data_IF_619540847005
#
_entry.id   IF_619540847005
#
_cell.length_a   1.000
_cell.length_b   1.000
_cell.length_c   1.000
_cell.angle_alpha   90.00
_cell.angle_beta   90.00
_cell.angle_gamma   90.00
#
_symmetry.space_group_name_H-M   'P 1'
#
loop_
_entity.id
_entity.type
_entity.pdbx_description
1 polymer ?
#
# COMPACT_ATOMS: atom_id res chain seq x y z
N UNK A 1 0.55 -34.63 1.57
CA UNK A 1 -0.44 -33.64 1.09
C UNK A 1 -0.19 -32.55 1.77
N UNK A 2 0.74 -32.62 3.27
CA UNK A 2 0.53 -31.14 3.69
C UNK A 2 2.06 -30.31 3.51
N UNK A 3 2.79 -30.76 2.63
CA UNK A 3 3.77 -30.02 1.78
C UNK A 3 2.76 -29.45 0.75
N UNK A 4 2.17 -30.33 -0.29
CA UNK A 4 1.61 -29.39 -1.46
C UNK A 4 0.87 -28.04 -0.89
N UNK A 5 -0.08 -27.99 0.70
CA UNK A 5 -1.39 -27.04 1.21
C UNK A 5 -0.11 -25.86 1.69
N UNK A 6 1.30 -26.03 2.23
CA UNK A 6 2.14 -24.86 2.42
C UNK A 6 2.30 -24.93 0.99
N UNK A 7 3.07 -24.95 0.45
CA UNK A 7 3.28 -24.12 -1.15
C UNK A 7 2.14 -23.14 -1.52
N UNK A 8 0.81 -23.65 -1.56
CA UNK A 8 0.05 -23.05 -2.51
C UNK A 8 -0.31 -21.93 -1.47
N UNK A 9 -0.14 -22.10 -0.01
CA UNK A 9 -0.39 -20.70 1.15
C UNK A 9 0.60 -19.92 0.57
N UNK A 10 1.97 -20.29 0.98
CA UNK A 10 2.71 -19.27 0.59
C UNK A 10 3.02 -18.77 -0.72
N UNK A 11 2.48 -18.81 -1.56
CA UNK A 11 2.25 -18.66 -3.14
C UNK A 11 0.93 -17.88 -3.27
N UNK A 12 -0.28 -17.84 -2.28
CA UNK A 12 -1.24 -16.66 -2.42
C UNK A 12 -0.98 -15.65 -1.63
N UNK A 13 -0.16 -16.02 0.06
CA UNK A 13 0.27 -14.57 0.34
C UNK A 13 0.90 -13.89 -0.19
N UNK A 14 1.98 -13.99 -1.25
CA UNK A 14 2.91 -13.00 -2.52
C UNK A 14 1.34 -12.81 -3.16
N UNK A 15 0.78 -13.44 -3.45
CA UNK A 15 -0.94 -12.83 -4.76
C UNK A 15 -0.71 -11.39 -4.03
N UNK A 16 -1.44 -11.87 -2.81
CA UNK A 16 -2.15 -11.05 -1.68
C UNK A 16 -1.46 -9.62 -1.53
N UNK A 17 -0.04 -9.74 -1.52
CA UNK A 17 0.61 -8.70 -1.59
C UNK A 17 0.97 -8.27 -2.62
N UNK A 18 0.97 -8.76 -3.87
CA UNK A 18 1.28 -7.98 -4.86
C UNK A 18 -0.15 -6.83 -5.60
N UNK A 19 -1.54 -7.71 -5.07
CA UNK A 19 -2.59 -6.71 -5.23
C UNK A 19 -2.64 -5.61 -4.34
N UNK A 20 -2.08 -5.35 -3.33
CA UNK A 20 -1.97 -4.44 -2.09
C UNK A 20 -0.82 -3.74 -2.50
N UNK A 21 0.14 -4.53 -3.83
CA UNK A 21 0.92 -3.11 -4.40
C UNK A 21 0.50 -2.06 -5.32
N UNK A 22 -0.53 -2.95 -6.27
CA UNK A 22 -1.11 -2.69 -7.60
C UNK A 22 -2.04 -1.01 -6.95
N UNK A 23 -2.82 -1.57 -5.43
CA UNK A 23 -3.29 -0.86 -5.01
C UNK A 23 -2.80 0.65 -4.95
N UNK A 24 -1.56 0.24 -4.20
CA UNK A 24 -1.03 1.23 -3.15
C UNK A 24 -0.25 2.23 -4.74
N UNK A 25 0.22 1.53 -5.95
CA UNK A 25 0.20 1.97 -7.09
C UNK A 25 -0.66 3.26 -7.91
N UNK A 26 -1.85 2.90 -7.70
CA UNK A 26 -3.16 3.28 -7.84
C UNK A 26 -3.06 4.70 -7.12
N UNK A 27 -3.12 5.02 -5.74
CA UNK A 27 -2.78 6.00 -4.93
C UNK A 27 -1.39 6.83 -5.40
N UNK A 28 -0.53 6.30 -6.03
CA UNK A 28 0.70 7.00 -6.52
C UNK A 28 0.30 7.72 -7.47
N UNK A 29 -0.40 7.03 -8.44
CA UNK A 29 -0.51 7.53 -9.68
C UNK A 29 -1.87 8.86 -9.29
N UNK A 30 -2.44 8.30 -8.22
CA UNK A 30 -3.15 9.81 -8.07
C UNK A 30 -2.71 11.16 -7.93
N UNK A 31 -1.48 10.84 -6.99
CA UNK A 31 -0.84 11.87 -6.54
C UNK A 31 0.22 12.26 -7.50
N UNK A 32 0.74 11.87 -8.42
CA UNK A 32 1.61 12.18 -9.41
C UNK A 32 0.62 13.51 -10.63
N UNK A 33 -0.57 13.23 -10.96
CA UNK A 33 -1.90 13.41 -11.58
C UNK A 33 -2.27 14.91 -10.63
N UNK A 34 -2.34 14.48 -9.19
CA UNK A 34 -2.36 15.72 -8.54
C UNK A 34 -1.30 17.09 -8.54
N UNK A 35 -0.13 16.63 -8.40
CA UNK A 35 1.06 17.54 -8.78
C UNK A 35 0.95 18.10 -10.27
N UNK A 36 0.95 17.31 -11.68
CA UNK A 36 0.98 17.67 -12.81
C UNK A 36 0.04 18.69 -12.98
N UNK A 37 -1.52 17.95 -12.56
CA UNK A 37 -2.50 18.83 -12.60
C UNK A 37 -2.31 20.64 -12.22
N UNK A 38 -1.81 20.75 -11.25
CA UNK A 38 -1.31 22.05 -10.40
C UNK A 38 0.35 22.24 -10.24
N UNK A 39 0.91 22.09 -11.46
CA UNK A 39 2.35 22.25 -11.93
C UNK A 39 2.68 23.66 -11.86
N UNK A 40 1.99 24.26 -12.57
CA UNK A 40 2.61 25.58 -12.22
C UNK A 40 2.40 26.58 -10.85
N UNK A 41 1.71 25.62 -9.91
CA UNK A 41 1.87 26.52 -8.34
C UNK A 41 2.89 25.84 -7.71
N UNK A 42 3.24 24.58 -7.91
CA UNK A 42 4.86 23.96 -7.70
C UNK A 42 5.92 24.38 -8.10
N UNK A 43 5.73 25.18 -9.51
CA UNK A 43 6.62 25.78 -9.76
C UNK A 43 7.26 26.73 -9.09
N UNK A 44 5.74 27.88 -8.97
CA UNK A 44 6.24 29.66 -8.70
C UNK A 44 6.49 29.40 -7.26
N UNK A 45 5.62 28.72 -6.22
CA UNK A 45 5.80 29.14 -4.95
C UNK A 45 6.74 28.56 -4.49
N UNK A 46 7.74 29.25 -3.49
CA UNK A 46 8.84 28.92 -2.63
C UNK A 46 7.96 28.09 -1.30
N UNK A 47 7.23 28.02 -1.56
CA UNK A 47 5.93 27.58 0.01
C UNK A 47 5.07 26.52 -0.48
N UNK A 48 4.78 25.34 0.22
CA UNK A 48 4.30 23.78 -0.12
C UNK A 48 2.96 24.52 0.03
N UNK A 49 1.72 24.39 -1.20
CA UNK A 49 0.66 24.68 -0.75
C UNK A 49 -0.15 23.38 -0.02
N UNK A 50 -1.07 24.08 1.18
CA UNK A 50 -1.63 22.56 1.79
C UNK A 50 -2.67 21.60 0.20
N UNK A 51 -2.65 22.12 -0.24
CA UNK A 51 -3.57 21.47 -1.33
C UNK A 51 -2.97 20.20 -2.38
N UNK A 52 -1.31 20.90 -1.77
CA UNK A 52 -0.24 19.57 -2.58
C UNK A 52 0.12 19.16 -1.06
N UNK A 53 0.14 19.61 -0.06
CA UNK A 53 1.06 18.76 0.29
C UNK A 53 1.31 17.17 1.29
N UNK A 54 -0.21 17.34 0.72
CA UNK A 54 -0.34 15.61 1.24
C UNK A 54 -0.12 14.46 -0.30
N UNK A 55 -0.07 15.20 -1.23
CA UNK A 55 0.56 14.77 -2.42
C UNK A 55 2.10 14.43 -2.37
N UNK A 56 3.13 15.25 -2.13
CA UNK A 56 4.43 15.66 -2.20
C UNK A 56 5.01 14.67 -0.69
N UNK A 57 4.32 15.44 0.14
CA UNK A 57 4.60 14.27 1.40
C UNK A 57 4.73 12.69 0.95
N UNK A 58 3.47 12.77 0.58
CA UNK A 58 3.28 10.92 0.80
C UNK A 58 4.44 10.30 -0.37
N UNK A 59 4.31 10.91 -1.54
CA UNK A 59 5.28 10.99 -2.83
C UNK A 59 7.10 10.84 -2.69
N UNK A 60 7.25 11.63 -1.28
CA UNK A 60 8.75 11.76 -0.68
C UNK A 60 9.05 10.22 0.24
N UNK A 61 7.74 9.93 1.34
CA UNK A 61 7.81 9.01 2.01
C UNK A 61 7.38 7.62 0.89
N UNK A 62 6.96 7.22 -0.29
CA UNK A 62 7.13 6.31 -0.83
C UNK A 62 7.95 5.92 -1.87
N UNK A 63 8.96 6.88 -2.20
CA UNK A 63 10.03 6.81 -3.30
C UNK A 63 10.54 5.82 -2.74
N UNK A 64 11.63 5.64 -1.52
CA UNK A 64 12.76 4.61 -0.44
C UNK A 64 11.59 3.16 -0.98
N UNK A 65 10.45 3.03 -1.03
CA UNK A 65 9.62 1.87 -0.41
C UNK A 65 9.77 1.24 -1.75
N UNK A 66 9.60 2.00 -3.03
CA UNK A 66 9.04 1.35 -4.36
C UNK A 66 10.86 1.49 -5.50
N UNK A 67 11.36 2.65 -5.38
CA UNK A 67 12.34 2.90 -5.95
C UNK A 67 12.96 1.55 -6.60
N UNK A 68 13.28 -0.55 -5.81
CA UNK A 68 13.39 -1.22 -6.36
C UNK A 68 12.73 -1.66 -7.96
N UNK A 69 11.48 -1.06 -7.78
CA UNK A 69 10.14 -2.05 -8.79
C UNK A 69 10.15 -0.53 -9.98
N UNK A 70 10.40 1.22 -9.32
CA UNK A 70 9.97 2.63 -9.97
C UNK A 70 11.23 3.14 -10.15
N UNK A 71 12.34 3.13 -10.56
CA UNK A 71 13.32 3.95 -10.54
C UNK A 71 13.20 5.27 -10.81
N UNK A 72 12.16 5.78 -11.75
CA UNK A 72 11.60 7.37 -12.05
C UNK A 72 11.53 8.40 -10.79
N UNK A 73 10.63 7.31 -9.57
CA UNK A 73 10.04 7.58 -8.22
C UNK A 73 11.72 8.35 -7.94
N UNK A 74 12.92 7.87 -7.56
CA UNK A 74 14.19 8.28 -6.94
C UNK A 74 14.52 9.89 -8.34
N UNK A 75 13.74 10.09 -8.79
CA UNK A 75 13.91 11.39 -9.44
C UNK A 75 13.11 12.93 -9.32
N UNK A 76 11.72 11.92 -9.49
CA UNK A 76 10.81 12.55 -8.43
C UNK A 76 11.18 13.23 -7.24
N UNK A 77 11.46 12.08 -6.06
CA UNK A 77 11.89 12.64 -4.81
C UNK A 77 13.37 13.15 -4.71
N UNK A 78 14.41 12.73 -5.86
CA UNK A 78 15.44 14.41 -5.75
C UNK A 78 14.97 15.49 -6.05
N UNK A 79 14.13 15.63 -7.27
CA UNK A 79 13.64 17.15 -7.35
C UNK A 79 12.75 17.72 -6.85
N UNK A 80 12.08 17.22 -5.63
CA UNK A 80 11.08 17.33 -4.63
C UNK A 80 11.66 17.63 -3.52
N UNK A 81 13.05 16.74 -3.35
CA UNK A 81 14.21 17.37 -2.31
C UNK A 81 15.02 18.80 -2.43
N UNK A 82 15.48 18.80 -3.78
CA UNK A 82 15.77 19.71 -4.72
C UNK A 82 15.00 21.06 -4.05
N UNK A 83 13.61 21.24 -4.18
CA UNK A 83 12.74 21.95 -4.15
C UNK A 83 12.23 22.57 -2.73
N UNK A 84 12.12 21.71 -1.77
CA UNK A 84 11.37 21.65 -0.84
C UNK A 84 12.27 21.65 0.60
N UNK A 85 13.85 20.85 0.24
CA UNK A 85 15.08 21.02 1.14
C UNK A 85 15.23 19.68 1.69
N UNK A 86 16.05 18.74 2.08
CA UNK A 86 16.15 17.81 2.98
C UNK A 86 16.07 17.74 3.82
N UNK A 87 15.67 18.73 5.09
CA UNK A 87 15.01 18.51 6.03
C UNK A 87 13.41 17.91 6.15
N UNK A 88 13.01 18.64 5.23
CA UNK A 88 11.71 18.35 4.88
C UNK A 88 11.59 17.15 4.15
N UNK A 89 12.22 16.33 3.55
CA UNK A 89 12.15 15.18 3.07
C UNK A 89 13.07 14.18 3.68
N UNK A 90 13.48 14.66 4.56
CA UNK A 90 13.90 13.67 5.92
C UNK A 90 12.51 13.25 6.63
N UNK A 91 11.99 14.52 7.20
CA UNK A 91 10.68 14.41 7.84
C UNK A 91 9.28 13.56 7.50
N UNK A 92 9.09 13.50 6.12
CA UNK A 92 8.29 12.95 5.52
C UNK A 92 8.65 11.79 5.13
N UNK A 93 10.08 10.87 5.37
CA UNK A 93 10.63 10.01 5.22
C UNK A 93 10.42 9.21 6.68
N UNK A 94 10.65 9.87 7.82
CA UNK A 94 10.69 9.55 9.31
C UNK A 94 9.11 9.52 9.60
N UNK A 95 8.20 10.04 9.04
CA UNK A 95 6.81 10.05 9.35
C UNK A 95 6.91 10.56 10.23
N UNK A 96 7.70 11.73 10.68
CA UNK A 96 7.46 12.43 11.80
C UNK A 96 6.44 14.09 11.01
N UNK A 97 5.69 13.77 10.45
CA UNK A 97 4.94 14.37 9.94
C UNK A 97 3.54 14.09 9.99
N UNK A 98 1.82 14.80 9.88
CA UNK A 98 0.80 13.96 10.05
C UNK A 98 0.50 14.13 8.22
N UNK A 99 1.34 14.35 7.32
CA UNK A 99 0.61 14.86 6.32
C UNK A 99 1.38 13.50 4.80
N UNK A 100 1.47 12.79 5.42
CA UNK A 100 1.82 11.19 4.32
C UNK A 100 0.42 10.43 4.80
N UNK A 101 0.01 10.39 3.44
CA UNK A 101 -1.47 9.39 3.19
C UNK A 101 -1.32 8.30 4.09
N UNK A 102 -2.39 7.73 4.96
CA UNK A 102 -2.64 6.89 6.47
C UNK A 102 -2.95 5.65 5.05
N UNK A 103 -3.78 5.87 4.23
CA UNK A 103 -4.41 4.86 2.82
C UNK A 103 -2.74 4.20 2.64
N UNK A 104 -2.06 5.01 2.03
CA UNK A 104 -0.84 4.52 1.24
C UNK A 104 -0.05 3.84 2.40
N UNK A 105 -0.15 4.06 3.66
CA UNK A 105 0.91 3.65 4.33
C UNK A 105 0.48 2.28 4.86
N UNK A 106 -1.12 2.21 4.82
CA UNK A 106 -1.81 0.78 5.29
C UNK A 106 -1.34 -0.06 4.27
N UNK A 107 -1.37 0.54 2.87
CA UNK A 107 -1.09 -0.73 1.48
C UNK A 107 0.05 -1.18 1.90
N UNK A 108 1.13 -0.09 1.58
CA UNK A 108 2.68 -0.90 1.30
C UNK A 108 3.22 -1.52 3.08
N UNK A 109 2.26 -1.60 3.93
CA UNK A 109 2.93 -1.81 5.66
C UNK A 109 3.57 -3.62 5.73
N UNK A 110 4.41 -4.00 4.98
CA UNK A 110 4.85 -5.12 5.42
C UNK A 110 4.65 -6.25 6.48
N UNK A 111 2.88 -6.13 6.92
CA UNK A 111 2.29 -6.84 7.70
C UNK A 111 1.42 -7.98 6.55
N UNK A 112 2.16 -9.50 7.82
CA UNK A 112 1.62 -10.69 6.84
C UNK A 112 -0.03 -10.82 7.21
N UNK A 113 -0.29 -11.01 5.54
CA UNK A 113 -1.82 -11.33 5.08
C UNK A 113 -2.37 -12.13 6.42
N UNK A 114 -3.79 -11.67 6.76
CA UNK A 114 -4.59 -12.69 7.69
C UNK A 114 -4.60 -14.31 7.11
N UNK A 115 -4.74 -15.43 7.64
CA UNK A 115 -4.58 -16.53 7.50
C UNK A 115 -6.30 -16.90 6.64
N UNK A 116 -7.25 -16.32 7.19
CA UNK A 116 -8.48 -16.59 6.94
C UNK A 116 -8.35 -15.53 5.61
N UNK A 117 -7.90 -14.80 5.19
CA UNK A 117 -7.78 -14.03 3.84
C UNK A 117 -7.28 -15.06 2.40
N UNK A 118 -5.83 -15.48 3.30
CA UNK A 118 -5.66 -16.85 2.23
C UNK A 118 -6.30 -17.92 2.08
N UNK A 119 -7.31 -17.95 3.05
CA UNK A 119 -7.88 -19.59 3.22
C UNK A 119 -9.09 -18.54 1.87
N UNK A 120 -9.14 -17.30 1.76
CA UNK A 120 -10.84 -16.92 1.15
C UNK A 120 -9.93 -16.60 -0.42
N UNK A 121 -8.61 -16.63 -0.56
CA UNK A 121 -8.25 -16.40 -1.81
C UNK A 121 -8.00 -17.81 -2.50
N UNK A 122 -7.69 -19.00 -1.59
CA UNK A 122 -7.32 -20.40 -1.67
C UNK A 122 -8.70 -21.07 -2.68
N UNK A 123 -9.79 -20.29 -1.98
CA UNK A 123 -10.86 -20.62 -2.66
C UNK A 123 -11.83 -20.47 -3.62
N UNK A 124 -11.82 -19.22 -3.56
CA UNK A 124 -12.22 -18.87 -4.49
C UNK A 124 -10.87 -18.92 -5.88
N UNK A 125 -9.70 -18.77 -6.11
CA UNK A 125 -8.84 -19.76 -6.90
C UNK A 125 -9.14 -21.00 -7.37
N UNK A 126 -9.63 -21.85 -6.13
CA UNK A 126 -9.83 -23.39 -6.59
C UNK A 126 -11.59 -23.43 -7.69
N UNK A 127 -12.48 -22.26 -6.92
CA UNK A 127 -13.49 -22.31 -7.86
C UNK A 127 -13.26 -22.33 -9.19
N UNK A 128 -12.55 -21.05 -9.34
CA UNK A 128 -12.33 -20.20 -10.81
C UNK A 128 -11.62 -21.54 -11.86
N UNK A 129 -10.94 -22.38 -11.12
CA UNK A 129 -9.84 -23.27 -11.89
C UNK A 129 -10.42 -24.65 -12.23
N UNK A 130 -11.66 -25.04 -11.15
CA UNK A 130 -12.86 -26.12 -11.45
C UNK A 130 -11.83 -26.77 -10.37
N UNK A 131 -10.55 -26.81 -9.75
CA UNK A 131 -9.66 -28.04 -8.81
C UNK A 131 -10.07 -27.94 -7.46
N UNK A 132 -10.58 -29.34 -7.33
CA UNK A 132 -10.86 -29.74 -5.80
C UNK A 132 -10.19 -29.33 -4.58
N UNK A 133 -10.31 -28.13 -3.83
CA UNK A 133 -9.88 -28.05 -2.90
C UNK A 133 -10.93 -28.26 -1.42
N UNK A 134 -10.17 -28.60 -0.26
CA UNK A 134 -11.10 -28.65 0.70
C UNK A 134 -10.78 -27.39 1.86
N UNK A 135 -11.61 -27.00 2.49
CA UNK A 135 -11.31 -25.16 3.02
C UNK A 135 -11.18 -25.44 4.63
N UNK A 136 -9.94 -24.83 5.14
CA UNK A 136 -9.86 -25.51 6.99
C UNK A 136 -11.15 -24.89 7.59
N UNK A 137 -12.07 -25.39 8.14
CA UNK A 137 -13.22 -24.45 8.96
C UNK A 137 -12.92 -24.60 10.19
N UNK A 138 -11.72 -25.07 10.83
CA UNK A 138 -11.22 -24.36 12.12
C UNK A 138 -10.91 -22.74 11.70
N UNK A 139 -10.46 -21.99 10.50
CA UNK A 139 -9.68 -20.48 10.44
C UNK A 139 -11.25 -19.83 10.29
N UNK A 140 -12.45 -20.54 9.55
CA UNK A 140 -13.73 -19.57 9.58
C UNK A 140 -14.29 -19.83 10.49
N UNK A 141 -14.22 -19.77 11.57
CA UNK A 141 -15.26 -20.08 12.72
C UNK A 141 -14.48 -18.75 13.84
N UNK A 142 -13.42 -18.36 14.03
CA UNK A 142 -12.93 -17.37 14.75
C UNK A 142 -13.41 -16.42 14.76
N UNK A 143 -14.33 -15.76 13.32
CA UNK A 143 -14.47 -14.24 13.22
C UNK A 143 -15.88 -14.77 13.06
N UNK A 144 -17.08 -15.09 13.19
CA UNK A 144 -18.29 -14.86 13.41
C UNK A 144 -18.35 -14.57 14.76
N UNK A 145 -17.42 -14.91 16.09
CA UNK A 145 -17.57 -14.39 17.22
C UNK A 145 -17.33 -12.78 17.34
N UNK A 146 -16.28 -12.56 16.63
CA UNK A 146 -15.36 -10.96 16.51
C UNK A 146 -15.84 -9.55 16.05
N UNK A 147 -16.98 -10.65 14.42
CA UNK A 147 -17.80 -9.23 13.76
C UNK A 147 -18.98 -8.62 14.70
N UNK A 148 -19.24 -8.99 15.87
CA UNK A 148 -20.69 -8.36 16.89
C UNK A 148 -20.32 -7.05 17.57
N UNK A 149 -19.06 -6.48 17.47
CA UNK A 149 -18.52 -5.58 18.60
C UNK A 149 -17.64 -4.39 17.91
N UNK A 150 -18.21 -3.83 16.84
CA UNK A 150 -17.68 -2.43 16.81
C UNK A 150 -18.90 -1.63 15.77
N UNK A 151 -19.97 -1.79 16.43
CA UNK A 151 -21.36 -0.51 15.95
C UNK A 151 -21.18 -0.27 17.77
N UNK A 152 -20.88 0.84 18.41
CA UNK A 152 -20.24 1.59 19.41
C UNK A 152 -19.72 2.26 19.67
N UNK A 153 -20.08 3.36 19.72
CA UNK A 153 -19.02 5.05 19.98
C UNK A 153 -18.22 5.08 18.97
#
# INVERSE_FOLDING_TARGET
>A
MKKLKIHSQIRVEHIIREDYFVEALEIVEMFCDALLSRFGLLQQSKILDSSLQESVSSLLWVAPHIQADISEMKVISDQLTQKFGKKYTEACRAENMDTVSEKLKHKLSLRPPPKILVEKYLIEISKNYNVPYEPDLQKNRFQECEGSSSDKL
#
